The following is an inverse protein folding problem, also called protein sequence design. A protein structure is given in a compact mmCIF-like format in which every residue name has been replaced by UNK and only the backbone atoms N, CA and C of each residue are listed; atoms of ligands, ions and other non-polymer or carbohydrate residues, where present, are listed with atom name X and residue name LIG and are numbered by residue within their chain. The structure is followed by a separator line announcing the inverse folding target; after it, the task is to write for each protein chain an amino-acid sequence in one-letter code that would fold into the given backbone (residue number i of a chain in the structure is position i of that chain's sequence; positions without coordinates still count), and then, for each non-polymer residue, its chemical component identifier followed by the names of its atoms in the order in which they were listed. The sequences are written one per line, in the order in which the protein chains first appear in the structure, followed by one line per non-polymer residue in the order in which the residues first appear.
data_IF_900096674670
#
_entry.id   IF_900096674670
#
_cell.length_a   1.000
_cell.length_b   1.000
_cell.length_c   1.000
_cell.angle_alpha   90.00
_cell.angle_beta   90.00
_cell.angle_gamma   90.00
#
_symmetry.space_group_name_H-M   'P 1'
#
loop_
_entity.id
_entity.type
_entity.pdbx_description
1 polymer ?
#
# COMPACT_ATOMS: atom_id res chain seq x y z
N UNK A 1 -25.07 -4.51 -4.01
CA UNK A 1 -24.27 -3.91 -3.99
C UNK A 1 -22.77 -3.99 -3.38
N UNK A 2 -22.48 -5.63 -3.11
CA UNK A 2 -21.27 -5.90 -2.84
C UNK A 2 -20.26 -6.55 -4.06
N UNK A 3 -21.14 -6.63 -5.14
CA UNK A 3 -20.27 -6.77 -6.24
C UNK A 3 -19.80 -6.09 -7.28
N UNK A 4 -19.86 -4.17 -6.61
CA UNK A 4 -19.00 -3.47 -7.21
C UNK A 4 -17.68 -3.60 -6.55
N UNK A 5 -17.05 -3.87 -5.07
CA UNK A 5 -16.15 -3.61 -4.48
C UNK A 5 -15.10 -4.57 -5.18
N UNK A 6 -15.84 -6.02 -5.22
CA UNK A 6 -14.63 -6.57 -5.95
C UNK A 6 -14.41 -6.05 -7.20
N UNK A 7 -14.92 -5.78 -8.46
CA UNK A 7 -14.81 -5.24 -9.58
C UNK A 7 -13.46 -4.22 -9.40
N UNK A 8 -13.31 -3.48 -8.47
CA UNK A 8 -12.14 -2.38 -8.04
C UNK A 8 -10.42 -2.56 -8.09
N UNK A 9 -10.36 -3.59 -7.74
CA UNK A 9 -9.18 -4.71 -7.24
C UNK A 9 -8.93 -5.69 -7.95
N UNK A 10 -8.59 -5.24 -9.40
CA UNK A 10 -8.24 -6.38 -10.50
C UNK A 10 -7.20 -6.95 -10.09
N UNK A 11 -5.94 -6.62 -9.28
CA UNK A 11 -4.45 -7.08 -9.29
C UNK A 11 -4.01 -6.55 -8.39
N UNK A 12 -3.40 -7.11 -7.38
CA UNK A 12 -2.48 -7.05 -6.21
C UNK A 12 -1.15 -7.72 -6.56
N UNK A 13 -0.55 -6.27 -6.27
CA UNK A 13 1.32 -6.31 -6.61
C UNK A 13 1.96 -6.36 -5.02
N UNK A 14 2.59 -7.72 -5.05
CA UNK A 14 3.12 -7.77 -4.36
C UNK A 14 4.81 -7.08 -4.30
N UNK A 15 5.11 -6.71 -3.53
CA UNK A 15 6.93 -6.25 -3.55
C UNK A 15 7.89 -6.81 -2.42
N UNK A 16 8.77 -7.11 -2.82
CA UNK A 16 9.46 -7.52 -1.90
C UNK A 16 10.79 -6.66 -1.71
N UNK A 17 10.78 -5.35 -1.72
CA UNK A 17 11.60 -4.32 -1.63
C UNK A 17 12.49 -4.74 -0.31
N UNK A 18 13.62 -5.72 -0.72
CA UNK A 18 14.85 -6.54 0.22
C UNK A 18 16.17 -4.88 0.31
N UNK A 19 16.11 -4.27 1.63
CA UNK A 19 17.06 -3.87 2.57
C UNK A 19 18.23 -2.81 1.03
N UNK A 20 17.63 -1.52 1.23
CA UNK A 20 18.95 -0.69 -0.19
C UNK A 20 18.07 0.53 0.43
N UNK A 21 17.76 1.28 1.10
CA UNK A 21 17.40 2.80 1.08
C UNK A 21 16.89 3.45 2.70
N UNK A 22 16.23 2.34 3.71
CA UNK A 22 15.52 3.42 4.55
C UNK A 22 16.27 3.58 5.85
N UNK A 23 16.80 4.72 6.25
CA UNK A 23 17.86 4.89 7.74
C UNK A 23 17.69 4.52 8.16
N UNK A 24 16.23 4.10 9.06
CA UNK A 24 16.18 3.88 10.36
C UNK A 24 15.46 2.48 10.77
N UNK A 25 15.35 0.82 9.61
CA UNK A 25 14.79 0.19 10.22
C UNK A 25 15.52 -1.09 9.30
N UNK A 26 15.93 -1.74 10.34
CA UNK A 26 16.51 -2.99 9.80
C UNK A 26 15.58 -4.40 9.84
N UNK A 27 14.64 -4.30 9.38
CA UNK A 27 13.30 -5.31 8.88
C UNK A 27 12.95 -5.79 7.26
N UNK A 28 12.44 -7.13 7.22
CA UNK A 28 12.20 -7.23 6.06
C UNK A 28 10.79 -7.31 6.37
N UNK A 29 10.60 -6.22 5.39
CA UNK A 29 9.01 -6.04 4.90
C UNK A 29 8.33 -6.28 3.88
N UNK A 30 7.09 -6.33 3.69
CA UNK A 30 6.37 -6.75 2.36
C UNK A 30 5.65 -5.13 2.09
N UNK A 31 6.02 -4.71 0.96
CA UNK A 31 4.61 -3.62 0.59
C UNK A 31 3.75 -4.43 0.07
N UNK A 32 2.37 -4.60 0.00
CA UNK A 32 1.19 -4.93 -0.47
C UNK A 32 0.14 -3.80 -0.99
N UNK A 33 0.34 -3.80 -2.30
CA UNK A 33 -0.14 -2.26 -2.85
C UNK A 33 -1.60 -2.80 -3.48
N UNK A 34 -3.11 -3.41 -3.60
CA UNK A 34 -4.13 -3.07 -4.09
C UNK A 34 -4.24 -1.92 -5.48
N UNK A 35 -4.19 -2.90 -6.10
CA UNK A 35 -4.04 -2.06 -7.98
C UNK A 35 -5.50 -2.03 -8.82
N UNK A 36 -5.78 -1.18 -9.22
CA UNK A 36 -6.88 -1.19 -10.05
C UNK A 36 -6.93 -0.85 -11.09
N UNK A 37 -7.33 -1.18 -12.24
CA UNK A 37 -7.74 -1.18 -13.94
C UNK A 37 -7.04 0.29 -14.39
N UNK A 38 -5.69 0.60 -15.26
CA UNK A 38 -5.48 2.25 -15.34
C UNK A 38 -4.93 2.55 -14.54
N UNK A 39 -4.59 2.19 -13.47
CA UNK A 39 -3.91 2.99 -11.89
C UNK A 39 -2.24 3.43 -12.33
N UNK A 40 -1.28 2.65 -13.37
CA UNK A 40 -0.79 3.18 -14.02
C UNK A 40 -0.61 2.65 -15.52
N UNK A 41 0.32 3.82 -16.12
CA UNK A 41 0.16 3.89 -17.89
C UNK A 41 0.99 2.59 -18.28
N UNK A 42 1.86 2.39 -17.30
CA UNK A 42 3.15 0.74 -17.67
C UNK A 42 3.29 0.35 -16.26
N UNK A 43 2.93 -0.88 -16.29
CA UNK A 43 2.81 -1.82 -14.67
C UNK A 43 4.07 -1.58 -13.96
N UNK A 44 5.42 -1.37 -14.90
CA UNK A 44 6.35 -1.38 -14.21
C UNK A 44 6.75 -0.01 -13.45
N UNK A 45 6.16 0.84 -13.88
CA UNK A 45 6.40 2.25 -13.18
C UNK A 45 6.11 2.52 -11.66
N UNK A 46 5.37 1.49 -11.05
CA UNK A 46 5.43 1.34 -10.07
C UNK A 46 6.23 1.24 -8.95
N UNK A 47 7.35 0.72 -9.62
CA UNK A 47 8.94 0.47 -9.14
C UNK A 47 9.26 1.93 -8.84
N UNK A 48 8.72 2.81 -9.62
CA UNK A 48 9.49 3.99 -9.63
C UNK A 48 9.12 5.07 -8.54
N UNK A 49 7.73 5.08 -8.88
CA UNK A 49 6.60 5.98 -7.51
C UNK A 49 7.23 5.41 -5.93
N UNK A 50 7.50 3.88 -5.69
CA UNK A 50 7.73 3.59 -4.59
C UNK A 50 8.72 3.84 -4.28
N UNK A 51 10.04 3.67 -5.37
CA UNK A 51 11.94 4.58 -4.72
C UNK A 51 11.22 6.28 -4.21
N UNK A 52 10.35 6.95 -4.60
CA UNK A 52 10.12 8.35 -4.64
C UNK A 52 9.71 8.93 -3.36
N UNK A 53 8.83 7.58 -3.19
CA UNK A 53 7.96 7.82 -2.04
C UNK A 53 8.25 8.43 -0.51
N UNK A 54 9.25 7.52 -0.44
CA UNK A 54 10.37 7.95 0.73
C UNK A 54 10.61 9.17 1.07
N UNK A 55 11.06 9.79 -0.46
CA UNK A 55 11.91 11.15 -0.42
C UNK A 55 11.30 12.30 -0.11
N UNK A 56 9.81 12.33 -0.75
CA UNK A 56 8.89 13.41 -0.73
C UNK A 56 8.68 13.55 0.74
N UNK A 57 9.25 14.51 1.97
CA UNK A 57 8.58 14.55 2.95
C UNK A 57 7.90 15.85 3.13
N UNK A 58 6.20 15.24 2.47
CA UNK A 58 5.14 16.38 2.49
C UNK A 58 4.47 16.25 3.51
N UNK A 59 3.94 16.92 4.78
CA UNK A 59 3.46 16.65 5.71
C UNK A 59 1.77 16.76 5.63
N UNK A 60 1.60 17.80 4.58
CA UNK A 60 0.47 18.64 4.09
C UNK A 60 -0.73 16.57 3.88
N UNK A 61 0.35 15.34 3.07
CA UNK A 61 -0.34 14.51 2.03
C UNK A 61 -0.28 13.65 3.77
N UNK A 62 -0.15 13.48 4.69
CA UNK A 62 0.18 12.25 5.47
C UNK A 62 -1.30 12.30 5.91
N UNK A 63 -1.93 11.17 6.25
CA UNK A 63 -3.14 10.94 7.14
C UNK A 63 -2.86 10.90 8.54
N UNK A 64 -4.13 11.49 9.12
CA UNK A 64 -4.16 11.43 10.54
C UNK A 64 -3.63 10.26 11.51
N UNK A 65 -3.64 9.57 12.96
CA UNK A 65 -3.88 8.49 13.31
C UNK A 65 -4.74 7.88 13.77
N UNK A 66 -5.60 8.66 13.73
CA UNK A 66 -6.90 8.04 13.95
C UNK A 66 -7.32 7.84 12.52
N UNK A 67 -7.30 8.19 11.30
CA UNK A 67 -7.77 7.56 10.18
C UNK A 67 -6.91 6.61 10.28
N UNK A 68 -5.85 5.94 10.04
CA UNK A 68 -4.99 4.87 10.17
C UNK A 68 -5.42 4.03 10.99
N UNK A 69 -5.95 4.42 12.53
CA UNK A 69 -6.55 3.21 13.56
C UNK A 69 -7.91 2.54 12.91
N UNK A 70 -8.51 3.63 12.04
CA UNK A 70 -9.92 3.16 11.56
C UNK A 70 -9.75 2.40 10.73
N UNK A 71 -8.94 2.51 9.95
CA UNK A 71 -8.39 1.29 8.40
C UNK A 71 -7.80 0.31 8.96
N UNK A 72 -7.13 0.21 10.13
CA UNK A 72 -6.49 -0.59 10.82
C UNK A 72 -7.97 -1.70 11.64
N UNK A 73 -9.03 -0.78 12.23
CA UNK A 73 -9.86 -1.24 12.81
C UNK A 73 -10.56 -2.42 12.00
N UNK A 74 -10.79 -1.51 10.93
CA UNK A 74 -11.38 -2.35 9.32
C UNK A 74 -10.70 -3.64 9.22
N UNK A 75 -9.73 -3.30 8.70
CA UNK A 75 -9.16 -5.02 7.73
C UNK A 75 -8.54 -5.97 9.13
N UNK A 76 -8.36 -4.97 10.24
CA UNK A 76 -8.35 -6.56 11.23
C UNK A 76 -9.68 -7.39 11.40
N UNK A 77 -10.64 -7.59 11.00
CA UNK A 77 -12.15 -8.03 11.31
C UNK A 77 -12.13 -9.50 9.95
N UNK A 78 -11.22 -8.85 8.84
CA UNK A 78 -11.23 -10.35 7.81
C UNK A 78 -10.33 -11.19 8.56
N UNK A 79 -9.13 -10.98 9.28
CA UNK A 79 -8.43 -11.80 10.48
C UNK A 79 -8.49 -12.59 11.43
N UNK A 80 -9.84 -12.18 11.97
CA UNK A 80 -10.79 -12.98 13.17
C UNK A 80 -11.48 -14.21 13.01
N UNK A 81 -11.72 -14.39 12.30
CA UNK A 81 -12.16 -15.88 11.77
C UNK A 81 -11.67 -17.25 11.44
N UNK A 82 -10.40 -17.01 11.62
CA UNK A 82 -9.03 -18.47 11.09
C UNK A 82 -9.06 -18.76 12.14
#
# INVERSE_FOLDING_TARGET
MLVKILKAFSVVTFFLWCLLHSSHSEHVHVHVLPRRAGDFSRNDDVYKELQQHDKEDSPDKWRTEEEMAAEAAILKKYFQEN
#
